data_IF_699836672561
#
_entry.id   IF_699836672561
#
_cell.length_a   1.000
_cell.length_b   1.000
_cell.length_c   1.000
_cell.angle_alpha   90.00
_cell.angle_beta   90.00
_cell.angle_gamma   90.00
#
_symmetry.space_group_name_H-M   'P 1'
#
loop_
_entity.id
_entity.type
_entity.pdbx_description
1 polymer ?
#
# COMPACT_ATOMS: atom_id res chain seq x y z
N UNK A 1 18.97 57.15 10.72
CA UNK A 1 18.69 56.06 10.97
C UNK A 1 17.16 55.52 10.68
N UNK A 2 16.30 55.92 10.55
CA UNK A 2 15.28 55.59 10.16
C UNK A 2 15.38 54.67 8.70
N UNK A 3 16.03 55.25 7.57
CA UNK A 3 16.23 55.02 6.06
C UNK A 3 16.69 53.52 6.43
N UNK A 4 17.79 53.18 6.96
CA UNK A 4 18.55 51.67 7.36
C UNK A 4 17.43 50.87 7.80
N UNK A 5 16.98 50.87 8.71
CA UNK A 5 15.46 49.91 9.42
C UNK A 5 14.67 49.71 8.40
N UNK A 6 14.37 50.73 7.37
CA UNK A 6 13.09 50.33 6.48
C UNK A 6 13.94 49.18 5.45
N UNK A 7 15.33 49.42 4.75
CA UNK A 7 15.97 49.07 4.10
C UNK A 7 16.33 47.41 4.54
N UNK A 8 16.63 47.05 6.09
CA UNK A 8 16.51 45.89 6.33
C UNK A 8 15.15 45.29 6.85
N UNK A 9 14.19 45.67 6.92
CA UNK A 9 13.17 45.32 6.63
C UNK A 9 12.99 44.43 5.61
N UNK A 10 12.75 45.50 4.67
CA UNK A 10 12.68 45.11 2.81
C UNK A 10 13.51 43.80 2.80
N UNK A 11 14.56 43.89 2.72
CA UNK A 11 15.61 42.47 2.73
C UNK A 11 15.36 41.41 3.26
N UNK A 12 14.63 41.83 4.80
CA UNK A 12 13.40 40.55 5.55
C UNK A 12 12.59 39.79 4.52
N UNK A 13 11.95 40.85 4.31
CA UNK A 13 11.10 40.59 3.53
C UNK A 13 11.07 39.41 2.16
N UNK A 14 11.89 40.10 1.69
CA UNK A 14 12.88 39.44 0.23
C UNK A 14 13.44 38.19 0.57
N UNK A 15 14.05 37.76 1.53
CA UNK A 15 14.51 36.56 1.79
C UNK A 15 13.36 35.71 2.52
N UNK A 16 12.57 35.73 2.99
CA UNK A 16 11.50 35.30 3.26
C UNK A 16 9.99 35.00 2.31
N UNK A 17 10.38 35.76 1.06
CA UNK A 17 9.35 35.40 -0.22
C UNK A 17 10.64 34.59 -0.94
N UNK A 18 11.46 34.72 -0.59
CA UNK A 18 12.76 33.53 -1.76
C UNK A 18 12.07 32.01 -1.07
N UNK A 19 12.42 32.44 0.27
CA UNK A 19 12.44 31.14 0.85
C UNK A 19 11.51 30.44 0.57
N UNK A 20 9.95 30.69 0.97
CA UNK A 20 8.59 30.06 0.34
C UNK A 20 8.67 29.77 -1.00
N UNK A 21 9.01 30.68 -1.82
CA UNK A 21 9.32 30.18 -3.11
C UNK A 21 9.84 28.90 -3.31
N UNK A 22 11.68 28.46 -3.21
CA UNK A 22 11.79 27.52 -3.15
C UNK A 22 11.37 26.38 -2.36
N UNK A 23 10.66 26.04 -1.26
CA UNK A 23 10.11 25.25 -0.43
C UNK A 23 8.52 24.87 -1.36
N UNK A 24 8.03 25.82 -2.57
CA UNK A 24 6.77 25.24 -3.20
C UNK A 24 6.94 24.83 -3.73
N UNK A 25 7.82 24.02 -4.78
CA UNK A 25 8.46 23.29 -5.46
C UNK A 25 8.04 21.97 -5.61
N UNK A 26 8.01 21.16 -4.06
CA UNK A 26 8.29 20.06 -4.04
C UNK A 26 6.86 19.16 -4.10
N UNK A 27 5.61 19.70 -4.32
CA UNK A 27 4.53 18.85 -4.85
C UNK A 27 4.54 17.97 -6.32
N UNK A 28 5.25 17.10 -6.16
CA UNK A 28 5.56 15.83 -7.03
C UNK A 28 4.16 15.44 -6.91
N UNK A 29 3.16 15.49 -8.15
CA UNK A 29 2.13 14.96 -8.52
C UNK A 29 2.88 13.31 -8.55
N UNK A 30 2.24 12.44 -7.98
CA UNK A 30 2.05 11.10 -8.07
C UNK A 30 1.73 10.76 -9.40
N UNK A 31 1.84 10.65 -10.31
CA UNK A 31 1.81 9.79 -11.86
C UNK A 31 0.48 9.02 -11.30
N UNK A 32 -0.42 8.99 -11.75
CA UNK A 32 -1.47 7.27 -11.50
C UNK A 32 -1.29 7.06 -12.99
N UNK A 33 -0.49 5.67 -12.54
CA UNK A 33 -0.17 4.80 -14.00
C UNK A 33 -1.26 3.88 -13.86
N UNK A 34 -2.64 3.88 -15.06
CA UNK A 34 -2.54 2.88 -15.06
C UNK A 34 -2.62 1.30 -15.71
N UNK A 35 -2.61 0.19 -15.54
CA UNK A 35 -2.18 -0.52 -16.19
C UNK A 35 -3.55 -1.47 -16.09
N UNK A 36 -3.52 -2.08 -17.75
CA UNK A 36 -4.70 -3.11 -17.57
C UNK A 36 -4.41 -4.29 -18.58
N UNK A 37 -5.26 -5.24 -18.68
CA UNK A 37 -4.66 -6.49 -18.94
C UNK A 37 -5.61 -8.02 -18.82
N UNK A 38 -5.43 -8.74 -18.87
CA UNK A 38 -5.72 -10.30 -17.90
C UNK A 38 -4.94 -10.15 -16.67
N UNK A 39 -5.61 -10.20 -15.61
CA UNK A 39 -4.59 -10.25 -14.45
C UNK A 39 -4.96 -11.89 -14.07
N UNK A 40 -3.64 -12.64 -13.43
CA UNK A 40 -3.30 -13.55 -13.21
C UNK A 40 -2.66 -13.84 -11.45
N UNK A 41 -4.13 -14.31 -10.62
CA UNK A 41 -3.81 -14.54 -9.77
C UNK A 41 -2.70 -15.38 -9.07
N UNK A 42 -1.51 -14.83 -8.30
CA UNK A 42 -0.31 -15.00 -7.23
C UNK A 42 -0.71 -15.84 -5.97
N UNK A 43 -1.63 -14.95 -5.41
CA UNK A 43 -2.12 -14.95 -3.74
C UNK A 43 -3.60 -14.24 -3.75
N UNK A 44 -3.75 -14.31 -2.41
CA UNK A 44 -5.18 -13.82 -2.02
C UNK A 44 -4.81 -12.13 -1.94
N UNK A 45 -3.67 -11.82 -1.60
CA UNK A 45 -3.84 -10.48 -1.81
C UNK A 45 -2.62 -9.86 -3.31
N UNK A 46 -2.56 -10.91 -4.34
CA UNK A 46 -1.21 -10.42 -5.10
C UNK A 46 -1.68 -11.29 -6.36
N UNK A 47 -1.67 -9.67 -7.84
CA UNK A 47 -2.19 -10.66 -8.96
C UNK A 47 -1.17 -9.98 -9.63
N UNK A 48 -0.95 -10.10 -11.11
CA UNK A 48 -0.06 -10.55 -11.81
C UNK A 48 -0.64 -9.89 -13.20
N UNK A 49 -0.65 -8.76 -13.81
CA UNK A 49 -0.69 -8.38 -15.16
C UNK A 49 0.22 -7.92 -15.68
N UNK A 50 0.11 -8.55 -17.12
CA UNK A 50 1.77 -9.13 -18.05
C UNK A 50 2.66 -9.12 -17.16
N UNK A 51 3.60 -8.70 -17.08
CA UNK A 51 5.15 -9.02 -16.42
C UNK A 51 4.88 -8.23 -14.56
N UNK A 52 4.03 -7.51 -14.98
CA UNK A 52 3.79 -6.58 -13.57
C UNK A 52 3.20 -7.57 -12.32
N UNK A 53 3.63 -7.64 -11.44
CA UNK A 53 3.59 -7.91 -9.93
C UNK A 53 2.66 -6.66 -9.18
N UNK A 54 1.63 -7.19 -9.09
CA UNK A 54 0.72 -6.05 -7.82
C UNK A 54 0.13 -6.78 -6.84
N UNK A 55 0.36 -5.83 -5.52
CA UNK A 55 -0.20 -6.12 -4.44
C UNK A 55 -1.33 -5.00 -3.98
N UNK A 56 -1.91 -5.79 -3.62
CA UNK A 56 -3.77 -5.21 -3.80
C UNK A 56 -3.89 -4.45 -2.26
N UNK A 57 -3.96 -3.33 -2.35
CA UNK A 57 -3.58 -2.37 -1.52
C UNK A 57 -5.08 -2.42 -0.07
N UNK A 58 -4.48 -2.32 1.10
CA UNK A 58 -5.64 -2.73 2.12
C UNK A 58 -6.34 -4.01 2.21
N UNK A 59 -5.57 -5.25 1.17
CA UNK A 59 -6.00 -6.85 2.06
C UNK A 59 -4.69 -7.07 1.94
N UNK A 60 -4.56 -7.86 3.15
CA UNK A 60 -3.47 -9.15 3.63
C UNK A 60 -4.02 -10.39 4.07
N UNK A 61 -3.79 -11.15 3.14
CA UNK A 61 -4.05 -12.50 3.30
C UNK A 61 -2.71 -13.77 2.92
N UNK A 62 -3.21 -14.95 3.39
CA UNK A 62 -1.99 -15.62 3.72
C UNK A 62 -1.35 -15.96 2.32
N UNK A 63 0.11 -16.23 2.48
CA UNK A 63 1.09 -16.65 1.15
C UNK A 63 0.35 -18.08 0.65
N UNK A 64 0.20 -18.12 -0.92
CA UNK A 64 -0.42 -19.84 -1.00
C UNK A 64 -0.03 -20.75 -0.61
N UNK A 65 1.15 -21.00 -0.34
CA UNK A 65 1.75 -22.40 0.14
C UNK A 65 1.43 -22.21 2.18
N UNK A 66 1.15 -21.17 2.38
CA UNK A 66 1.06 -21.17 3.69
C UNK A 66 0.05 -21.89 4.08
N UNK A 67 -0.02 -22.60 5.60
CA UNK A 67 -0.73 -23.63 6.48
C UNK A 67 -1.21 -22.65 7.17
N UNK A 68 -2.58 -22.68 7.83
CA UNK A 68 -3.27 -22.39 9.16
C UNK A 68 -3.57 -23.09 10.36
N UNK A 69 -3.83 -22.86 11.49
CA UNK A 69 -3.99 -23.75 12.27
C UNK A 69 -5.71 -23.46 13.05
N UNK A 70 -6.33 -24.16 12.94
CA UNK A 70 -7.68 -23.99 13.17
C UNK A 70 -7.97 -25.04 14.71
N UNK A 71 -8.81 -24.58 16.10
CA UNK A 71 -9.07 -25.50 16.76
C UNK A 71 -10.15 -26.16 16.17
N UNK A 72 -9.90 -27.25 16.87
CA UNK A 72 -11.00 -28.21 16.42
C UNK A 72 -12.20 -29.31 17.48
N UNK A 73 -11.09 -29.30 17.92
CA UNK A 73 -11.58 -29.96 20.20
C UNK A 73 -11.04 -28.92 21.24
N UNK A 74 -11.83 -28.85 21.97
CA UNK A 74 -10.99 -28.28 23.22
C UNK A 74 -11.60 -28.67 24.51
N UNK A 75 -10.87 -29.11 25.34
CA UNK A 75 -11.15 -29.92 26.59
C UNK A 75 -10.07 -29.11 27.45
N UNK A 76 -11.16 -28.70 28.53
CA UNK A 76 -10.64 -27.63 29.58
C UNK A 76 -9.50 -26.65 29.15
N UNK A 77 -8.19 -27.37 29.74
CA UNK A 77 -7.12 -26.02 29.13
C UNK A 77 -6.54 -26.78 28.25
N UNK A 78 -6.79 -28.01 27.11
CA UNK A 78 -6.18 -28.25 26.21
C UNK A 78 -7.14 -28.06 25.05
N UNK A 79 -6.36 -27.88 24.28
CA UNK A 79 -7.05 -27.69 23.14
C UNK A 79 -6.19 -28.13 21.66
N UNK A 80 -6.80 -28.89 20.66
CA UNK A 80 -6.35 -29.71 19.81
C UNK A 80 -6.23 -28.71 18.61
N UNK A 81 -5.22 -28.44 17.76
CA UNK A 81 -5.49 -27.57 16.20
C UNK A 81 -5.40 -28.42 15.27
N UNK A 82 -5.62 -28.23 13.97
CA UNK A 82 -5.99 -29.02 12.69
C UNK A 82 -4.96 -27.94 11.86
N UNK A 83 -4.13 -28.15 11.17
CA UNK A 83 -3.47 -27.60 9.95
C UNK A 83 -5.04 -27.77 9.12
N UNK A 84 -5.02 -26.50 8.48
CA UNK A 84 -6.02 -26.29 6.37
C UNK A 84 -5.15 -25.17 6.09
N UNK A 85 -5.05 -25.50 4.65
CA UNK A 85 -4.37 -25.04 3.42
C UNK A 85 -5.10 -23.18 3.53
N UNK A 86 -5.08 -22.75 4.22
CA UNK A 86 -5.57 -20.86 4.45
C UNK A 86 -5.07 -20.21 3.23
N UNK A 87 -3.93 -20.35 2.62
CA UNK A 87 -3.24 -19.62 1.76
C UNK A 87 -3.69 -20.12 0.33
N UNK A 88 -4.08 -21.79 0.39
CA UNK A 88 -4.89 -22.11 -1.12
C UNK A 88 -6.52 -21.62 -1.04
N UNK A 89 -7.07 -21.67 -0.05
CA UNK A 89 -8.27 -20.90 0.02
C UNK A 89 -8.75 -19.33 -0.21
N UNK A 90 -7.63 -18.75 0.39
CA UNK A 90 -7.53 -17.05 0.03
C UNK A 90 -7.03 -17.01 -1.51
N UNK A 91 -6.30 -17.28 -1.97
CA UNK A 91 -5.93 -17.61 -3.57
C UNK A 91 -7.46 -17.97 -4.33
N UNK A 92 -8.17 -19.09 -3.97
CA UNK A 92 -9.05 -19.60 -4.85
C UNK A 92 -10.05 -18.60 -4.94
N UNK A 93 -10.38 -17.85 -3.75
CA UNK A 93 -11.44 -16.76 -3.45
C UNK A 93 -11.29 -15.63 -4.40
N UNK A 94 -9.83 -15.05 -4.35
CA UNK A 94 -9.35 -14.35 -5.55
C UNK A 94 -9.59 -14.41 -7.04
N UNK A 95 -9.10 -15.87 -7.09
CA UNK A 95 -9.45 -16.27 -8.77
C UNK A 95 -10.84 -15.84 -8.89
N UNK A 96 -11.79 -16.53 -7.88
CA UNK A 96 -13.26 -16.86 -8.42
C UNK A 96 -13.54 -14.95 -8.57
N UNK A 97 -13.08 -14.00 -7.76
CA UNK A 97 -13.32 -12.57 -8.23
C UNK A 97 -13.22 -12.23 -9.35
N UNK A 98 -11.81 -12.54 -9.36
CA UNK A 98 -11.17 -11.51 -10.88
C UNK A 98 -11.48 -12.31 -11.80
N UNK A 99 -11.49 -13.85 -12.12
CA UNK A 99 -12.16 -14.47 -13.20
C UNK A 99 -13.89 -14.05 -13.89
N UNK A 100 -14.58 -13.88 -12.85
CA UNK A 100 -16.02 -13.46 -13.38
C UNK A 100 -15.95 -11.54 -13.66
N UNK A 101 -14.86 -11.52 -13.88
CA UNK A 101 -14.82 -9.40 -14.66
C UNK A 101 -13.98 -10.32 -15.93
#
# INVERSE_FOLDING_TARGET
MMFLNKIKIYLLISICLIFFFLTYNDVKSEEIKIISGIAKVTDGDTIRIKEKKIRLLGIDAPEKKQKCQKPWLTISIISFSKDYPCGQISTDKLKKKVNNK
#
